data_IF_439233951671
#
_entry.id   IF_439233951671
#
_cell.length_a   1.000
_cell.length_b   1.000
_cell.length_c   1.000
_cell.angle_alpha   90.00
_cell.angle_beta   90.00
_cell.angle_gamma   90.00
#
_symmetry.space_group_name_H-M   'P 1'
#
loop_
_entity.id
_entity.type
_entity.pdbx_description
1 polymer ?
#
# COMPACT_ATOMS: atom_id res chain seq x y z
N UNK A 1 -5.21 17.82 -4.39
CA UNK A 1 -5.30 16.36 -3.81
C UNK A 1 -3.90 16.15 -4.02
N UNK A 2 -3.15 16.29 -2.80
CA UNK A 2 -1.37 15.44 -2.89
C UNK A 2 -1.36 14.30 -2.89
N UNK A 3 -0.98 13.36 -3.97
CA UNK A 3 -0.03 12.00 -3.57
C UNK A 3 1.05 12.16 -2.28
N UNK A 4 1.25 11.12 -2.75
CA UNK A 4 2.72 10.89 -1.34
C UNK A 4 3.35 11.75 -2.22
N UNK A 5 4.41 12.15 -1.85
CA UNK A 5 6.10 12.74 -1.73
C UNK A 5 6.58 11.76 -2.86
N UNK A 6 7.34 11.40 -3.34
CA UNK A 6 8.89 10.66 -3.03
C UNK A 6 9.45 10.18 -2.33
N UNK A 7 9.57 11.05 -1.34
CA UNK A 7 10.17 10.33 -0.29
C UNK A 7 9.62 9.14 0.71
N UNK A 8 7.83 9.65 0.87
CA UNK A 8 6.98 8.91 1.20
C UNK A 8 6.92 7.86 1.26
N UNK A 9 6.94 7.73 -0.50
CA UNK A 9 6.69 6.73 -1.52
C UNK A 9 7.88 5.63 -1.24
N UNK A 10 8.85 5.96 -1.40
CA UNK A 10 10.13 5.15 -1.23
C UNK A 10 9.67 4.69 0.65
N UNK A 11 9.72 5.53 1.58
CA UNK A 11 9.05 5.14 2.48
C UNK A 11 8.35 4.01 2.91
N UNK A 12 6.85 4.29 2.51
CA UNK A 12 6.08 3.34 2.45
C UNK A 12 6.21 2.34 1.66
N UNK A 13 7.08 2.08 0.31
CA UNK A 13 7.44 0.74 -0.42
C UNK A 13 7.77 -0.09 0.54
N UNK A 14 9.23 0.50 1.46
CA UNK A 14 10.12 -0.41 2.50
C UNK A 14 9.48 -0.73 3.41
N UNK A 15 8.17 -0.39 3.68
CA UNK A 15 7.49 -0.32 4.58
C UNK A 15 6.67 -1.41 3.95
N UNK A 16 6.05 -1.54 3.64
CA UNK A 16 5.15 -2.21 2.87
C UNK A 16 5.99 -4.02 2.09
N UNK A 17 7.11 -3.58 1.82
CA UNK A 17 7.72 -4.77 1.36
C UNK A 17 8.50 -5.85 2.60
N UNK A 18 8.26 -4.97 3.87
CA UNK A 18 8.64 -6.13 5.00
C UNK A 18 7.09 -6.66 5.17
N UNK A 19 6.24 -7.04 5.17
CA UNK A 19 4.86 -7.80 5.14
C UNK A 19 5.04 -9.05 4.91
N UNK A 20 4.37 -9.92 4.91
CA UNK A 20 3.74 -11.29 4.29
C UNK A 20 3.55 -10.89 3.00
N UNK A 21 3.44 -11.86 2.17
CA UNK A 21 2.53 -11.93 0.69
C UNK A 21 0.77 -11.97 1.15
N UNK A 22 0.71 -12.24 2.37
CA UNK A 22 -1.01 -13.15 2.33
C UNK A 22 -0.84 -11.31 3.10
N UNK A 23 -0.63 -11.08 3.80
CA UNK A 23 -1.06 -9.50 4.18
C UNK A 23 -0.88 -8.37 3.19
N UNK A 24 0.04 -8.60 2.42
CA UNK A 24 0.05 -7.64 1.06
C UNK A 24 -0.73 -7.53 0.80
N UNK A 25 -1.56 -8.76 0.29
CA UNK A 25 -2.52 -8.95 -1.09
C UNK A 25 -3.93 -8.81 -0.05
N UNK A 26 -4.07 -8.69 1.12
CA UNK A 26 -5.73 -8.58 2.02
C UNK A 26 -5.26 -7.23 2.01
N UNK A 27 -3.98 -6.41 2.15
CA UNK A 27 -4.20 -4.92 2.71
C UNK A 27 -4.14 -4.22 1.22
N UNK A 28 -3.59 -4.39 0.44
CA UNK A 28 -4.29 -4.19 -1.07
C UNK A 28 -5.79 -4.04 -1.23
N UNK A 29 -6.22 -4.89 -1.00
CA UNK A 29 -7.36 -5.38 -1.55
C UNK A 29 -8.64 -4.48 -0.97
N UNK A 30 -7.72 -4.05 0.50
CA UNK A 30 -8.28 -2.87 1.67
C UNK A 30 -8.29 -1.53 1.22
N UNK A 31 -7.42 -1.29 0.61
CA UNK A 31 -7.11 0.61 -0.11
C UNK A 31 -7.69 0.02 -1.03
N UNK A 32 -7.34 -0.81 -2.46
CA UNK A 32 -8.20 -0.55 -3.32
C UNK A 32 -9.11 -0.82 -4.27
N UNK A 33 -10.04 -1.20 -2.55
CA UNK A 33 -11.67 -1.75 -2.50
C UNK A 33 -11.97 -2.30 -3.94
N UNK A 34 -10.77 -3.66 -3.99
CA UNK A 34 -10.72 -4.76 -4.70
C UNK A 34 -10.92 -3.99 -6.25
N UNK A 35 -10.50 -2.69 -6.16
CA UNK A 35 -10.82 -2.78 -7.97
C UNK A 35 -9.42 -2.88 -8.85
N UNK A 36 -8.42 -3.47 -8.64
CA UNK A 36 -7.57 -3.66 -8.52
C UNK A 36 -7.26 -5.31 -8.32
N UNK A 37 -6.39 -6.02 -9.17
CA UNK A 37 -6.01 -7.37 -8.80
C UNK A 37 -4.66 -7.69 -8.90
N UNK A 38 -3.62 -7.25 -8.14
CA UNK A 38 -2.28 -7.26 -8.30
C UNK A 38 -1.97 -8.54 -8.89
N UNK A 39 -0.65 -8.94 -9.66
CA UNK A 39 -0.42 -10.30 -10.24
C UNK A 39 0.57 -10.79 -9.10
N UNK A 40 1.24 -10.16 -8.26
CA UNK A 40 2.15 -10.54 -7.46
C UNK A 40 2.85 -8.91 -6.35
N UNK A 41 3.30 -9.37 -5.63
CA UNK A 41 3.33 -8.78 -4.11
C UNK A 41 3.96 -6.84 -4.76
N UNK A 42 4.72 -6.90 -5.68
CA UNK A 42 5.34 -5.19 -6.03
C UNK A 42 4.12 -4.72 -7.10
N UNK A 43 2.90 -5.31 -7.92
CA UNK A 43 2.44 -4.90 -8.23
C UNK A 43 1.09 -4.52 -6.94
N UNK A 44 0.82 -5.26 -6.53
CA UNK A 44 0.24 -4.91 -4.96
C UNK A 44 0.44 -3.63 -4.43
N UNK A 45 2.19 -3.53 -4.16
CA UNK A 45 2.38 -2.78 -3.55
C UNK A 45 2.32 -1.06 -4.41
N UNK A 46 2.51 -1.10 -5.67
CA UNK A 46 2.53 -0.45 -6.65
C UNK A 46 1.33 0.35 -6.74
N UNK A 47 -0.32 -0.66 -6.34
CA UNK A 47 -1.52 -0.25 -6.68
C UNK A 47 -1.78 0.56 -5.30
N UNK A 48 -0.94 0.36 -4.21
CA UNK A 48 -1.57 0.59 -2.87
C UNK A 48 -0.99 2.28 -2.70
N UNK A 49 0.40 2.51 -3.48
CA UNK A 49 1.21 3.62 -3.32
C UNK A 49 0.03 4.87 -4.03
N UNK A 50 -0.14 4.36 -5.28
CA UNK A 50 -1.31 4.79 -6.35
C UNK A 50 -2.25 5.38 -5.79
N UNK A 51 -3.43 4.33 -4.80
CA UNK A 51 -4.39 4.50 -4.19
C UNK A 51 -4.36 5.91 -3.12
N UNK A 52 -3.11 5.76 -2.49
CA UNK A 52 -3.16 6.61 -1.26
C UNK A 52 -2.78 7.80 -1.12
N UNK A 53 -3.60 8.48 -0.80
CA UNK A 53 -3.70 10.09 -1.07
C UNK A 53 -2.46 10.38 0.28
N UNK A 54 -2.50 9.96 1.28
CA UNK A 54 -1.73 10.28 2.37
C UNK A 54 -0.56 9.14 3.24
N UNK A 55 0.26 9.58 3.76
CA UNK A 55 0.95 8.51 4.64
C UNK A 55 -0.37 7.84 5.82
N UNK A 56 -0.90 8.82 6.28
CA UNK A 56 -1.53 8.56 7.55
C UNK A 56 -3.03 7.49 7.14
N UNK A 57 -3.73 8.14 5.67
CA UNK A 57 -4.48 7.15 5.44
C UNK A 57 -3.79 5.27 4.79
N UNK A 58 -2.78 5.17 3.88
CA UNK A 58 -2.24 4.50 4.15
C UNK A 58 -1.85 3.42 5.47
N UNK A 59 -1.14 3.70 6.36
CA UNK A 59 -1.37 3.38 7.51
C UNK A 59 -2.52 3.08 8.72
N UNK A 60 -3.43 3.32 8.01
CA UNK A 60 -4.93 3.37 9.23
C UNK A 60 -4.91 2.23 8.71
N UNK A 61 -4.54 1.39 7.25
CA UNK A 61 -5.59 0.22 6.98
C UNK A 61 -4.15 -0.66 7.40
N UNK A 62 -3.55 -0.43 8.18
CA UNK A 62 -2.66 -1.67 8.51
C UNK A 62 -2.94 -1.59 10.34
N UNK A 63 -2.83 -3.09 10.62
CA UNK A 63 -2.99 -3.25 11.77
C UNK A 63 -1.53 -3.65 12.40
N UNK A 64 -0.99 -2.39 13.74
CA UNK A 64 0.36 -2.55 14.21
C UNK A 64 -0.41 -3.18 14.86
N UNK A 65 0.55 -4.56 15.49
CA UNK A 65 0.70 -5.50 16.78
C UNK A 65 1.87 -5.13 16.88
#
# INVERSE_FOLDING_TARGET
>A
MSGLSQSEMEGCHNLLSLLDNDEIMALCNTITNCLVHPENRQDAIRAMLAYSQSVEELLRHRKVH
#
